data_IF_913068509376
#
_entry.id   IF_913068509376
#
_cell.length_a   1.000
_cell.length_b   1.000
_cell.length_c   1.000
_cell.angle_alpha   90.00
_cell.angle_beta   90.00
_cell.angle_gamma   90.00
#
_symmetry.space_group_name_H-M   'P 1'
#
loop_
_entity.id
_entity.type
_entity.pdbx_description
1 polymer ?
#
# COMPACT_ATOMS: atom_id res chain seq x y z
N UNK A 1 8.34 -9.45 16.67
CA UNK A 1 8.33 -9.31 16.46
C UNK A 1 7.95 -8.94 15.30
N UNK A 2 8.09 -8.38 14.93
CA UNK A 2 8.04 -8.08 14.28
C UNK A 2 7.96 -6.84 13.86
N UNK A 3 7.37 -6.79 14.56
CA UNK A 3 6.90 -5.38 14.46
C UNK A 3 7.78 -4.59 13.74
N UNK A 4 8.80 -4.34 13.16
CA UNK A 4 9.66 -3.89 12.39
C UNK A 4 8.80 -3.95 11.26
N UNK A 5 8.56 -4.71 10.88
CA UNK A 5 7.46 -4.97 9.88
C UNK A 5 6.84 -3.70 9.56
N UNK A 6 5.83 -3.30 11.12
CA UNK A 6 5.09 -2.24 10.68
C UNK A 6 5.81 -0.92 10.06
N UNK A 7 7.06 -1.06 10.73
CA UNK A 7 7.47 0.24 10.03
C UNK A 7 7.85 0.22 8.82
N UNK A 8 7.63 -0.37 7.90
CA UNK A 8 7.69 0.02 7.07
C UNK A 8 7.38 1.31 6.72
N UNK A 9 6.95 0.99 6.20
CA UNK A 9 7.44 1.63 5.61
C UNK A 9 7.53 2.89 4.79
N UNK A 10 7.94 3.71 4.95
CA UNK A 10 7.72 3.69 5.27
C UNK A 10 7.84 4.99 5.15
N UNK A 11 8.31 5.28 5.34
CA UNK A 11 7.25 6.09 5.06
C UNK A 11 7.80 7.20 5.50
N UNK A 12 8.86 7.37 5.76
CA UNK A 12 9.17 8.37 5.68
C UNK A 12 8.57 9.61 4.82
N UNK A 13 8.11 10.65 5.07
CA UNK A 13 7.78 11.47 4.66
C UNK A 13 8.82 12.60 5.31
N UNK A 14 8.76 13.65 3.59
CA UNK A 14 9.89 14.36 3.90
C UNK A 14 9.55 15.74 4.79
N UNK A 15 10.02 16.66 4.84
CA UNK A 15 9.84 17.78 5.82
C UNK A 15 9.35 18.72 4.84
N UNK A 16 7.88 19.73 4.40
CA UNK A 16 8.25 20.46 3.64
C UNK A 16 8.06 21.82 4.23
N UNK A 17 9.21 22.62 3.56
CA UNK A 17 9.50 23.82 3.97
C UNK A 17 9.30 25.09 2.86
N UNK A 18 8.98 25.01 1.72
CA UNK A 18 8.23 25.53 0.65
C UNK A 18 6.91 25.40 0.03
N UNK A 19 6.55 25.66 -0.55
CA UNK A 19 4.98 25.78 -1.42
C UNK A 19 5.19 24.55 -2.35
N UNK A 20 6.64 24.88 -3.10
CA UNK A 20 7.11 24.20 -4.61
C UNK A 20 7.17 22.89 -3.66
N UNK A 21 8.19 22.87 -3.06
CA UNK A 21 8.36 21.70 -2.66
C UNK A 21 7.49 20.56 -2.13
N UNK A 22 6.55 21.53 -1.72
CA UNK A 22 5.13 20.77 -1.07
C UNK A 22 4.26 20.17 -2.11
N UNK A 23 4.40 20.53 -3.48
CA UNK A 23 3.67 20.86 -4.44
C UNK A 23 4.58 19.50 -4.93
N UNK A 24 5.57 19.53 -5.33
CA UNK A 24 6.41 18.20 -5.61
C UNK A 24 5.96 16.81 -4.89
N UNK A 25 6.48 17.17 -3.64
CA UNK A 25 6.33 16.28 -2.73
C UNK A 25 5.03 15.34 -2.71
N UNK A 26 3.85 16.30 -2.71
CA UNK A 26 2.65 15.41 -3.20
C UNK A 26 2.38 14.70 -4.22
N UNK A 27 3.25 14.99 -5.48
CA UNK A 27 3.12 14.51 -6.60
C UNK A 27 3.71 13.06 -6.60
N UNK A 28 4.73 13.61 -5.69
CA UNK A 28 5.35 11.95 -5.63
C UNK A 28 4.85 11.45 -4.83
N UNK A 29 4.22 11.66 -3.46
CA UNK A 29 3.71 10.98 -2.77
C UNK A 29 2.20 10.32 -3.60
N UNK A 30 1.82 10.56 -4.26
CA UNK A 30 0.37 10.23 -4.85
C UNK A 30 0.76 9.07 -6.44
N UNK A 31 1.90 9.04 -6.31
CA UNK A 31 3.09 8.32 -7.73
C UNK A 31 3.03 7.43 -6.82
N UNK A 32 3.65 7.29 -5.29
CA UNK A 32 4.46 6.49 -4.69
C UNK A 32 3.17 6.04 -4.20
N UNK A 33 2.08 6.22 -3.56
CA UNK A 33 0.69 5.42 -3.44
C UNK A 33 0.48 4.49 -4.65
N UNK A 34 0.19 5.52 -5.92
CA UNK A 34 -0.34 4.76 -6.72
C UNK A 34 0.61 3.68 -7.21
N UNK A 35 1.79 3.65 -7.02
CA UNK A 35 2.31 2.14 -7.28
C UNK A 35 2.57 1.45 -6.44
N UNK A 36 2.18 1.66 -5.24
CA UNK A 36 2.18 0.24 -4.11
C UNK A 36 0.87 0.13 -4.36
N UNK A 37 -0.37 0.84 -4.58
CA UNK A 37 -1.15 0.09 -4.72
C UNK A 37 -1.70 -0.78 -5.87
N UNK A 38 -0.81 -0.60 -7.10
CA UNK A 38 -0.51 -1.80 -7.76
C UNK A 38 0.11 -2.80 -7.58
N UNK A 39 1.23 -2.62 -7.61
CA UNK A 39 2.10 -3.50 -6.18
C UNK A 39 1.28 -4.73 -5.79
N UNK A 40 0.15 -4.10 -4.67
CA UNK A 40 -0.45 -4.57 -3.84
C UNK A 40 -1.78 -5.69 -4.30
N UNK A 41 -2.23 -4.80 -5.27
CA UNK A 41 -2.77 -5.63 -6.52
C UNK A 41 -2.07 -6.84 -6.70
N UNK A 42 -1.27 -6.62 -7.51
CA UNK A 42 -0.24 -7.89 -8.18
C UNK A 42 -0.51 -9.21 -7.02
N UNK A 43 0.37 -8.62 -5.86
CA UNK A 43 0.53 -9.58 -5.14
C UNK A 43 -1.00 -10.48 -4.81
N UNK A 44 -1.81 -9.67 -4.52
CA UNK A 44 -2.93 -10.23 -3.82
C UNK A 44 -3.67 -10.58 -5.13
N UNK A 45 -3.27 -11.02 -6.19
CA UNK A 45 -3.68 -11.97 -7.49
C UNK A 45 -2.28 -13.23 -7.62
N UNK A 46 -1.64 -12.66 -7.10
CA UNK A 46 -0.29 -13.91 -7.26
C UNK A 46 -0.65 -14.81 -5.72
N UNK A 47 -0.67 -14.46 -4.84
CA UNK A 47 -1.49 -15.26 -3.80
C UNK A 47 -2.46 -16.07 -4.23
N UNK A 48 -3.61 -15.38 -4.77
CA UNK A 48 -4.51 -16.25 -4.89
C UNK A 48 -4.39 -17.18 -6.40
N UNK A 49 -3.96 -17.33 -7.23
CA UNK A 49 -2.98 -18.13 -8.27
C UNK A 49 -2.67 -18.95 -7.43
N UNK A 50 -1.69 -18.29 -6.73
CA UNK A 50 -0.63 -19.59 -5.81
C UNK A 50 -1.28 -20.66 -5.22
N UNK A 51 -2.02 -20.40 -4.37
CA UNK A 51 -3.29 -21.02 -3.71
C UNK A 51 -3.93 -22.35 -4.63
N UNK A 52 -4.20 -21.21 -5.51
CA UNK A 52 -4.98 -22.56 -6.27
C UNK A 52 -4.49 -23.90 -7.01
N UNK A 53 -3.81 -23.85 -7.29
CA UNK A 53 -1.97 -24.75 -8.01
C UNK A 53 -1.18 -25.60 -6.60
N UNK A 54 -1.24 -24.52 -5.21
CA UNK A 54 -0.83 -25.77 -4.34
C UNK A 54 -1.53 -27.13 -4.20
N UNK A 55 -0.44 -27.59 -3.75
CA UNK A 55 -1.27 -28.94 -3.50
C UNK A 55 -1.23 -29.17 -1.92
N UNK A 56 -0.16 -29.08 -1.44
CA UNK A 56 0.29 -29.10 0.15
C UNK A 56 -0.84 -28.64 0.92
N UNK A 57 -1.59 -29.36 1.79
CA UNK A 57 -2.17 -28.46 2.66
C UNK A 57 -2.01 -26.84 3.46
N UNK A 58 -0.27 -27.14 3.84
CA UNK A 58 0.44 -26.32 5.11
C UNK A 58 0.35 -25.03 3.92
N UNK A 59 0.90 -25.47 2.51
CA UNK A 59 1.17 -24.40 1.49
C UNK A 59 0.08 -23.19 0.82
N UNK A 60 -1.09 -24.34 0.99
CA UNK A 60 -2.57 -23.63 0.55
C UNK A 60 -2.90 -22.61 1.84
N UNK A 61 -3.05 -22.93 2.78
CA UNK A 61 -2.80 -22.14 4.26
C UNK A 61 -2.22 -20.98 4.31
N UNK A 62 -0.74 -21.03 3.68
CA UNK A 62 0.10 -20.18 3.69
C UNK A 62 0.06 -18.84 2.79
N UNK A 63 -0.57 -19.45 1.61
CA UNK A 63 -1.06 -18.44 0.79
C UNK A 63 -2.03 -17.99 0.80
N UNK A 64 -3.34 -18.66 1.71
CA UNK A 64 -4.51 -17.87 2.27
C UNK A 64 -4.32 -16.69 3.39
N UNK A 65 -3.24 -16.57 4.16
CA UNK A 65 -3.03 -15.54 5.39
C UNK A 65 -2.10 -15.37 4.42
N UNK A 66 -1.53 -15.17 3.84
CA UNK A 66 -0.40 -14.23 2.92
C UNK A 66 -1.49 -13.39 2.20
N UNK A 67 -2.17 -13.73 1.41
CA UNK A 67 -3.50 -12.90 0.89
C UNK A 67 -3.99 -12.61 1.54
N UNK A 68 -4.87 -12.43 2.68
CA UNK A 68 -5.08 -12.09 4.20
C UNK A 68 -4.16 -10.91 4.38
N UNK A 69 -3.27 -10.96 4.44
CA UNK A 69 -2.43 -9.92 5.10
C UNK A 69 -1.79 -8.94 4.03
N UNK A 70 -2.13 -9.25 2.45
CA UNK A 70 -1.99 -8.24 1.46
C UNK A 70 -3.35 -7.54 0.98
N UNK A 71 -4.46 -8.00 1.76
CA UNK A 71 -5.81 -7.75 1.85
C UNK A 71 -5.65 -6.21 2.54
N UNK A 72 -5.02 -6.54 3.68
CA UNK A 72 -4.97 -5.50 4.30
C UNK A 72 -4.05 -4.36 4.22
N UNK A 73 -2.77 -4.89 3.75
CA UNK A 73 -1.52 -3.67 3.28
C UNK A 73 -2.73 -3.10 2.08
N UNK A 74 -3.60 -3.74 1.20
CA UNK A 74 -4.06 -3.19 0.08
C UNK A 74 -5.36 -1.96 0.84
N UNK A 75 -6.00 -2.32 1.49
CA UNK A 75 -7.07 -1.49 2.14
C UNK A 75 -6.28 -0.45 3.41
N UNK A 76 -5.29 -0.35 3.69
CA UNK A 76 -4.50 0.94 4.14
C UNK A 76 -3.99 1.68 3.08
N UNK A 77 -3.05 1.43 1.88
CA UNK A 77 -3.14 2.17 0.99
C UNK A 77 -3.99 2.57 0.28
N UNK A 78 -4.99 2.28 -0.05
CA UNK A 78 -6.18 2.83 -0.30
C UNK A 78 -6.62 3.47 0.37
N UNK A 79 -7.05 3.86 1.98
CA UNK A 79 -7.26 4.64 2.72
C UNK A 79 -5.89 5.63 2.60
N UNK A 80 -5.41 5.58 2.85
CA UNK A 80 -3.89 6.73 2.29
C UNK A 80 -4.38 7.15 1.17
N UNK A 81 -4.84 6.70 -0.01
CA UNK A 81 -4.76 7.51 -1.63
C UNK A 81 -5.86 8.45 -1.24
N UNK A 82 -6.77 7.56 -0.96
CA UNK A 82 -8.80 8.31 -0.48
C UNK A 82 -7.86 9.84 1.14
N UNK A 83 -7.70 9.63 1.45
CA UNK A 83 -7.00 10.75 2.58
C UNK A 83 -6.45 11.54 1.49
N UNK A 84 -6.01 11.70 0.84
CA UNK A 84 -4.63 12.43 0.16
C UNK A 84 -5.64 13.25 -0.65
N UNK A 85 -6.88 12.12 -1.73
CA UNK A 85 -7.64 12.84 -2.69
C UNK A 85 -8.28 13.71 -1.97
N UNK A 86 -9.43 13.67 -0.49
CA UNK A 86 -10.05 14.41 0.33
C UNK A 86 -9.12 15.85 0.36
N UNK A 87 -7.80 15.63 1.32
CA UNK A 87 -7.03 16.54 1.69
C UNK A 87 -6.67 17.39 -0.09
N UNK A 88 -7.20 17.24 -1.27
CA UNK A 88 -6.71 18.12 -2.36
C UNK A 88 -7.83 18.44 -2.56
N UNK A 89 -8.75 17.93 -2.28
CA UNK A 89 -10.33 18.53 -2.55
C UNK A 89 -10.72 19.59 -1.69
N UNK A 90 -10.35 19.48 -0.64
CA UNK A 90 -10.94 21.07 0.47
C UNK A 90 -9.19 21.85 0.37
N UNK A 91 -8.22 21.25 -0.37
CA UNK A 91 -7.54 22.79 -0.19
C UNK A 91 -7.80 23.42 -1.65
N UNK A 92 -8.64 22.80 -3.00
CA UNK A 92 -8.67 23.48 -4.36
C UNK A 92 -10.34 24.19 -3.87
N UNK A 93 -10.94 23.80 -2.58
CA UNK A 93 -12.32 23.93 -2.27
C UNK A 93 -11.95 25.64 -1.98
#
# INVERSE_FOLDING_TARGET
MELSILKLPNVQLPDFTSDKKQQKDEQQKRRLISEQLNEALVELESCRKNAMFADDPLLIDYYIYKQKANEMKYRYILKQSRQLSEHDYKENA
#
